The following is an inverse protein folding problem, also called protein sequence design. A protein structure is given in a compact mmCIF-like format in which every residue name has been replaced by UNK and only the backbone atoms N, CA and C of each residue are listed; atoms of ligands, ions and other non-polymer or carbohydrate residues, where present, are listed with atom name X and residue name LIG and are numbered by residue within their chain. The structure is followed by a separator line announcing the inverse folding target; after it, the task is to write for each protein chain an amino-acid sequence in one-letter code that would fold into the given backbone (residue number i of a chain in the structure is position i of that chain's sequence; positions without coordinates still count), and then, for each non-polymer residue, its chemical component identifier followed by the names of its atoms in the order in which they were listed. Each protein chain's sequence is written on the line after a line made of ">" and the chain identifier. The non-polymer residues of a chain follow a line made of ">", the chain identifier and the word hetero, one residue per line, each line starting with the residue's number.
data_IF_958937617600
#
_entry.id   IF_958937617600
#
_cell.length_a   1.000
_cell.length_b   1.000
_cell.length_c   1.000
_cell.angle_alpha   90.00
_cell.angle_beta   90.00
_cell.angle_gamma   90.00
#
_symmetry.space_group_name_H-M   'P 1'
#
loop_
_entity.id
_entity.type
_entity.pdbx_description
1 polymer ?
#
# COMPACT_ATOMS: atom_id res chain seq x y z
N UNK A 1 0.61 -63.63 18.49
CA UNK A 1 1.81 -62.99 17.92
C UNK A 1 1.10 -62.87 16.24
N UNK A 2 0.71 -61.86 15.84
CA UNK A 2 0.77 -59.95 16.17
C UNK A 2 -0.31 -59.30 15.70
N UNK A 3 -0.53 -58.21 16.23
CA UNK A 3 -1.60 -57.23 15.74
C UNK A 3 -1.33 -56.56 15.31
N UNK A 4 -1.58 -56.25 13.63
CA UNK A 4 -1.24 -55.02 12.39
C UNK A 4 -1.24 -53.89 12.63
N UNK A 5 -1.09 -52.81 13.22
CA UNK A 5 -1.30 -51.49 13.98
C UNK A 5 -1.83 -50.72 12.34
N UNK A 6 -2.90 -50.43 11.54
CA UNK A 6 -2.69 -49.11 10.35
C UNK A 6 -3.78 -48.13 11.35
N UNK A 7 -3.02 -47.18 10.81
CA UNK A 7 -3.53 -45.87 12.30
C UNK A 7 -5.26 -45.49 11.29
N UNK A 8 -5.97 -44.52 11.76
CA UNK A 8 -6.92 -44.23 10.78
C UNK A 8 -6.65 -43.13 9.94
N UNK A 9 -6.22 -43.00 9.10
CA UNK A 9 -6.35 -41.64 8.01
C UNK A 9 -7.78 -40.67 8.54
N UNK A 10 -7.66 -39.65 9.50
CA UNK A 10 -8.79 -38.72 9.47
C UNK A 10 -8.72 -37.89 8.52
N UNK A 11 -9.97 -38.89 7.48
CA UNK A 11 -10.57 -38.01 6.39
C UNK A 11 -11.41 -36.59 6.98
N UNK A 12 -10.47 -36.10 6.48
CA UNK A 12 -11.29 -34.14 6.42
C UNK A 12 -12.27 -33.90 5.52
N UNK A 13 -13.26 -34.10 6.11
CA UNK A 13 -15.17 -33.62 5.31
C UNK A 13 -14.58 -32.69 4.54
N UNK A 14 -14.96 -32.92 3.22
CA UNK A 14 -14.77 -31.80 2.26
C UNK A 14 -15.73 -31.24 2.61
N UNK A 15 -14.73 -29.67 2.34
CA UNK A 15 -15.62 -28.44 2.49
C UNK A 15 -17.10 -28.44 1.46
N UNK A 16 -18.15 -27.80 1.54
CA UNK A 16 -19.30 -27.49 0.82
C UNK A 16 -19.13 -26.33 0.09
N UNK A 17 -18.30 -25.41 0.45
CA UNK A 17 -18.00 -24.74 -0.48
C UNK A 17 -16.24 -24.46 -0.91
N UNK A 18 -16.80 -24.68 -2.38
CA UNK A 18 -15.09 -24.34 -3.18
C UNK A 18 -14.90 -22.54 -3.46
N UNK A 19 -13.51 -22.43 -3.69
CA UNK A 19 -13.82 -20.60 -4.22
C UNK A 19 -13.11 -21.82 -5.81
N UNK A 20 -13.52 -20.90 -6.70
CA UNK A 20 -12.83 -21.36 -8.03
C UNK A 20 -12.27 -19.93 -8.59
N UNK A 21 -11.52 -19.89 -9.28
CA UNK A 21 -11.68 -18.98 -10.47
C UNK A 21 -12.21 -18.68 -11.38
N UNK A 22 -13.02 -18.06 -11.84
CA UNK A 22 -13.69 -17.95 -12.81
C UNK A 22 -13.71 -16.46 -13.89
N UNK A 23 -13.02 -16.52 -15.04
CA UNK A 23 -13.11 -15.07 -15.70
C UNK A 23 -12.58 -13.94 -15.30
N UNK A 24 -11.30 -14.40 -14.32
CA UNK A 24 -10.78 -13.23 -13.18
C UNK A 24 -11.31 -12.49 -12.22
N UNK A 25 -12.27 -13.56 -12.06
CA UNK A 25 -13.26 -13.21 -10.31
C UNK A 25 -13.22 -14.51 -9.80
N UNK A 26 -13.14 -14.24 -8.37
CA UNK A 26 -13.62 -15.62 -7.47
C UNK A 26 -14.80 -15.82 -6.91
N UNK A 27 -15.16 -17.10 -7.37
CA UNK A 27 -16.91 -17.56 -7.51
C UNK A 27 -16.80 -18.83 -6.82
N UNK A 28 -17.80 -18.56 -5.71
CA UNK A 28 -17.63 -19.65 -4.94
C UNK A 28 -18.91 -20.72 -5.18
N UNK A 29 -18.41 -21.50 -5.00
CA UNK A 29 -19.43 -23.10 -5.74
C UNK A 29 -19.41 -23.90 -4.60
N UNK A 30 -21.05 -24.02 -4.81
CA UNK A 30 -21.52 -25.53 -3.39
C UNK A 30 -21.15 -26.73 -4.30
N UNK A 31 -20.18 -27.69 -3.34
CA UNK A 31 -19.76 -28.64 -4.18
C UNK A 31 -20.89 -30.00 -4.27
N UNK A 32 -21.84 -29.81 -3.58
CA UNK A 32 -22.39 -30.65 -3.49
C UNK A 32 -23.93 -30.73 -4.70
N UNK A 33 -24.21 -29.62 -4.88
CA UNK A 33 -24.82 -28.92 -6.09
C UNK A 33 -24.68 -28.73 -7.60
N UNK A 34 -23.10 -27.98 -7.75
CA UNK A 34 -22.33 -27.69 -8.79
C UNK A 34 -22.49 -26.29 -8.81
N UNK A 35 -23.63 -25.99 -8.00
CA UNK A 35 -24.00 -24.38 -9.06
C UNK A 35 -22.85 -23.31 -7.85
N UNK A 36 -23.06 -22.17 -8.74
CA UNK A 36 -22.80 -20.80 -7.66
C UNK A 36 -23.65 -20.43 -7.04
N UNK A 37 -23.00 -20.08 -5.83
CA UNK A 37 -23.66 -19.63 -4.87
C UNK A 37 -24.43 -18.33 -5.12
N UNK A 38 -25.50 -17.96 -5.24
CA UNK A 38 -26.17 -16.71 -6.32
C UNK A 38 -25.39 -15.61 -5.95
N UNK A 39 -25.38 -14.92 -6.83
CA UNK A 39 -24.75 -13.61 -7.00
C UNK A 39 -25.54 -12.36 -6.21
N UNK A 40 -24.63 -11.04 -5.89
CA UNK A 40 -25.09 -9.82 -5.13
C UNK A 40 -26.08 -9.26 -5.76
N UNK A 41 -27.66 -9.57 -5.94
CA UNK A 41 -28.60 -8.57 -6.60
C UNK A 41 -28.75 -6.89 -5.83
N UNK A 42 -28.94 -6.31 -6.94
CA UNK A 42 -28.63 -5.05 -6.87
C UNK A 42 -29.67 -4.59 -5.45
N UNK A 43 -29.50 -3.97 -4.21
CA UNK A 43 -30.43 -3.28 -3.13
C UNK A 43 -31.24 -2.05 -3.78
N UNK A 44 -32.36 -2.36 -3.23
CA UNK A 44 -33.34 -1.17 -3.60
C UNK A 44 -33.17 0.20 -3.12
N UNK A 45 -32.80 1.32 -3.09
CA UNK A 45 -32.83 3.01 -2.92
C UNK A 45 -33.77 2.39 -2.18
N UNK A 46 -33.88 3.45 -0.65
CA UNK A 46 -35.04 4.22 -0.17
C UNK A 46 -35.22 5.61 -0.16
N UNK A 47 -35.95 5.78 -0.13
CA UNK A 47 -36.52 7.71 -0.02
C UNK A 47 -35.67 8.54 1.02
N UNK A 48 -34.75 9.44 1.21
CA UNK A 48 -34.48 10.60 1.21
C UNK A 48 -35.16 11.25 1.72
N UNK A 49 -35.55 12.03 3.09
CA UNK A 49 -35.79 13.02 4.06
C UNK A 49 -34.51 14.32 3.94
N UNK A 50 -35.57 15.61 3.95
CA UNK A 50 -35.31 16.67 3.65
C UNK A 50 -33.83 17.39 4.15
N UNK A 51 -32.67 18.25 3.78
CA UNK A 51 -32.15 18.51 4.42
C UNK A 51 -32.19 20.04 4.93
N UNK A 52 -31.82 19.84 6.48
CA UNK A 52 -31.24 21.52 6.93
C UNK A 52 -29.71 21.66 6.95
N UNK A 53 -29.66 22.85 6.77
CA UNK A 53 -28.55 23.78 6.68
C UNK A 53 -27.05 23.42 7.79
N UNK A 54 -26.06 23.07 7.34
CA UNK A 54 -24.48 23.57 7.75
C UNK A 54 -24.51 23.29 9.47
N UNK A 55 -23.57 21.78 8.94
CA UNK A 55 -23.10 21.64 9.91
C UNK A 55 -21.39 21.22 9.45
N UNK A 56 -20.43 21.76 10.39
CA UNK A 56 -18.89 21.10 9.80
C UNK A 56 -18.76 19.75 10.10
N UNK A 57 -18.49 19.40 9.00
CA UNK A 57 -18.28 17.43 8.85
C UNK A 57 -17.00 17.80 9.56
N UNK A 58 -16.50 16.93 10.58
CA UNK A 58 -15.46 16.12 10.81
C UNK A 58 -14.96 15.44 9.75
N UNK A 59 -13.78 15.67 9.29
CA UNK A 59 -12.98 14.42 8.45
C UNK A 59 -12.53 13.57 9.52
N UNK A 60 -13.94 12.42 8.84
CA UNK A 60 -13.90 11.06 9.25
C UNK A 60 -12.98 10.60 8.40
N UNK A 61 -11.45 10.72 9.01
CA UNK A 61 -10.05 9.74 8.13
C UNK A 61 -10.91 8.32 8.07
N UNK A 62 -11.19 7.73 7.02
CA UNK A 62 -11.50 6.02 6.79
C UNK A 62 -10.16 5.74 7.91
N UNK A 63 -10.18 4.88 8.99
CA UNK A 63 -9.53 4.24 10.09
C UNK A 63 -9.04 3.13 8.85
N UNK A 64 -7.33 3.18 8.74
CA UNK A 64 -6.70 2.48 7.75
C UNK A 64 -6.80 0.95 7.70
N UNK A 65 -7.98 0.81 6.23
CA UNK A 65 -8.22 -0.54 6.64
C UNK A 65 -6.97 -1.42 6.50
N UNK A 66 -5.79 -2.27 7.63
CA UNK A 66 -4.90 -2.84 7.81
C UNK A 66 -4.85 -4.39 7.12
N UNK A 67 -4.26 -4.03 6.11
CA UNK A 67 -4.10 -4.86 4.65
C UNK A 67 -2.73 -5.75 5.49
N UNK A 68 -3.09 -6.96 6.05
CA UNK A 68 -2.38 -7.74 6.82
C UNK A 68 -1.81 -8.51 5.83
N UNK A 69 -0.84 -7.98 5.22
CA UNK A 69 0.13 -8.88 4.35
C UNK A 69 0.63 -10.02 5.41
N UNK A 70 0.10 -10.89 5.50
CA UNK A 70 0.91 -12.28 6.37
C UNK A 70 2.80 -12.59 5.88
N UNK A 71 2.81 -11.81 4.74
CA UNK A 71 4.43 -11.73 4.44
C UNK A 71 4.96 -10.93 5.07
N UNK A 72 5.06 -10.23 6.03
CA UNK A 72 6.13 -9.49 6.76
C UNK A 72 6.48 -8.53 6.03
N UNK A 73 5.92 -7.83 5.16
CA UNK A 73 6.45 -7.33 3.90
C UNK A 73 5.75 -5.66 4.55
N UNK A 74 6.52 -4.64 4.39
CA UNK A 74 6.80 -2.86 5.24
C UNK A 74 6.15 -2.36 4.44
N UNK A 75 4.96 -1.84 4.89
CA UNK A 75 3.86 -0.66 4.30
C UNK A 75 4.30 0.80 4.51
N UNK A 76 4.60 1.37 2.78
CA UNK A 76 5.10 2.76 3.00
C UNK A 76 3.32 3.05 2.62
N UNK A 77 3.23 4.45 3.46
CA UNK A 77 2.17 5.42 3.41
C UNK A 77 2.68 6.27 2.80
N UNK A 78 2.10 7.10 1.12
CA UNK A 78 2.39 8.56 1.03
C UNK A 78 1.46 9.10 1.40
N UNK A 79 2.08 10.67 1.25
CA UNK A 79 1.57 11.81 2.12
C UNK A 79 1.12 12.92 1.26
N UNK A 80 0.61 13.42 0.90
CA UNK A 80 -0.13 14.76 0.30
C UNK A 80 0.87 16.03 0.14
N UNK A 81 1.92 15.60 1.15
CA UNK A 81 3.02 16.95 1.00
C UNK A 81 3.91 16.56 -0.05
N UNK A 82 4.13 15.15 -0.10
CA UNK A 82 5.26 14.51 -1.14
C UNK A 82 4.42 13.56 -2.60
N UNK A 83 3.12 13.49 -2.34
CA UNK A 83 2.24 12.78 -3.99
C UNK A 83 1.39 13.58 -4.06
N UNK A 84 0.93 13.89 -5.14
CA UNK A 84 -0.39 14.57 -5.15
C UNK A 84 -1.67 13.86 -5.41
N UNK A 85 -1.23 12.36 -5.32
CA UNK A 85 -2.01 11.59 -5.60
C UNK A 85 -2.46 10.66 -4.12
N UNK A 86 -1.60 11.30 -2.94
CA UNK A 86 -1.77 10.53 -1.59
C UNK A 86 -3.42 10.44 -1.47
N UNK A 87 -3.24 9.44 -0.59
CA UNK A 87 -2.86 8.30 0.12
C UNK A 87 -2.92 7.19 -0.44
N UNK A 88 -1.61 7.31 -0.47
CA UNK A 88 -1.20 5.44 -1.19
C UNK A 88 -0.53 4.88 -0.56
N UNK A 89 -0.93 3.58 -0.39
CA UNK A 89 0.12 2.27 -0.08
C UNK A 89 0.48 1.66 -1.06
N UNK A 90 1.90 1.22 -0.73
CA UNK A 90 2.96 0.57 -1.37
C UNK A 90 3.75 -0.67 -0.60
N UNK A 91 3.65 -1.95 -1.23
CA UNK A 91 4.26 -3.29 -0.07
C UNK A 91 5.15 -2.87 -0.96
N UNK A 92 6.31 -3.06 0.56
CA UNK A 92 8.26 -3.44 0.13
C UNK A 92 8.56 -4.81 0.04
N UNK A 93 8.91 -5.52 -0.87
CA UNK A 93 10.01 -6.31 -0.64
C UNK A 93 11.36 -6.51 -0.43
N UNK A 94 11.51 -7.53 0.91
CA UNK A 94 13.07 -7.57 1.79
C UNK A 94 14.21 -7.27 0.90
N UNK A 95 14.13 -7.46 -0.17
CA UNK A 95 14.93 -7.97 -1.30
C UNK A 95 15.33 -6.27 -2.02
N UNK A 96 14.53 -5.55 -2.14
CA UNK A 96 14.38 -4.17 -2.43
C UNK A 96 14.82 -3.25 -1.22
N UNK A 97 14.52 -3.52 0.45
CA UNK A 97 14.74 -2.96 1.25
C UNK A 97 16.33 -3.22 1.42
N UNK A 98 17.33 -4.17 1.26
CA UNK A 98 18.06 -4.34 1.42
C UNK A 98 19.18 -3.80 0.57
N UNK A 99 18.52 -3.51 -0.84
CA UNK A 99 19.63 -2.99 -2.07
C UNK A 99 19.67 -1.26 -1.63
N UNK A 100 18.67 -0.87 -0.90
CA UNK A 100 18.47 0.37 -0.85
C UNK A 100 18.82 0.78 0.69
N UNK A 101 19.02 0.18 1.68
CA UNK A 101 19.81 0.04 3.09
C UNK A 101 20.75 0.49 2.09
N UNK A 102 21.61 -0.48 1.77
CA UNK A 102 23.19 -0.55 1.44
C UNK A 102 23.15 1.07 0.64
N UNK A 103 22.65 0.91 -0.72
CA UNK A 103 23.36 2.23 -1.52
C UNK A 103 22.63 3.44 -0.86
N UNK A 104 21.53 3.47 -0.41
CA UNK A 104 21.19 4.97 -0.03
C UNK A 104 22.22 5.23 1.46
N UNK A 105 22.44 4.09 2.49
CA UNK A 105 23.30 4.02 3.59
C UNK A 105 24.87 4.81 3.18
N UNK A 106 25.47 4.03 1.85
CA UNK A 106 26.56 4.59 1.53
C UNK A 106 26.62 6.19 1.28
N UNK A 107 25.58 6.56 0.15
CA UNK A 107 25.60 7.43 -0.31
C UNK A 107 25.16 8.89 0.10
N UNK A 108 24.41 8.42 1.73
CA UNK A 108 24.18 9.55 2.59
C UNK A 108 25.82 10.14 3.04
N UNK A 109 26.24 9.15 3.52
CA UNK A 109 27.62 9.20 4.60
C UNK A 109 28.32 9.67 3.34
N UNK A 110 28.83 9.64 1.95
CA UNK A 110 29.16 10.63 1.05
C UNK A 110 28.72 11.82 1.12
N UNK A 111 27.87 11.92 0.93
CA UNK A 111 27.16 13.48 0.88
C UNK A 111 27.01 13.96 1.86
N UNK A 112 27.05 13.69 3.22
CA UNK A 112 27.54 14.26 3.98
C UNK A 112 28.56 14.80 4.20
N UNK A 113 29.73 13.91 4.15
CA UNK A 113 31.43 14.01 4.19
C UNK A 113 31.44 15.49 2.59
N UNK A 114 30.92 15.25 1.74
CA UNK A 114 31.17 16.22 0.76
C UNK A 114 30.75 17.39 0.82
N UNK A 115 28.98 17.74 1.51
CA UNK A 115 28.92 18.50 2.09
C UNK A 115 28.92 19.66 3.16
N UNK A 116 29.79 18.63 4.41
CA UNK A 116 30.64 19.16 5.23
C UNK A 116 31.99 19.79 4.77
N UNK A 117 32.91 19.37 3.91
CA UNK A 117 33.90 19.60 3.22
C UNK A 117 33.45 21.11 2.32
N UNK A 118 32.39 20.99 1.35
CA UNK A 118 32.24 22.22 0.65
C UNK A 118 31.33 23.42 1.87
N UNK A 119 31.03 23.08 2.87
CA UNK A 119 30.79 24.31 3.83
C UNK A 119 31.73 24.49 4.64
N UNK A 120 32.95 23.98 4.64
CA UNK A 120 34.35 24.59 5.43
C UNK A 120 34.37 25.86 4.16
N UNK A 121 34.57 25.36 3.12
CA UNK A 121 34.96 26.23 2.06
C UNK A 121 34.16 27.43 1.84
N UNK A 122 32.60 26.94 1.33
CA UNK A 122 31.30 27.92 1.08
C UNK A 122 30.41 27.90 2.09
N UNK A 123 30.72 28.72 2.97
CA UNK A 123 29.71 29.09 3.84
C UNK A 123 28.16 29.91 3.83
N UNK A 124 28.21 30.52 2.74
CA UNK A 124 26.83 30.90 2.17
C UNK A 124 25.97 29.65 1.93
N UNK A 125 26.70 28.15 1.75
CA UNK A 125 25.47 27.12 0.98
C UNK A 125 24.70 27.23 2.05
N UNK A 126 24.80 27.37 3.24
CA UNK A 126 23.67 27.66 4.66
C UNK A 126 22.27 27.83 4.13
N UNK A 127 22.45 28.99 3.04
CA UNK A 127 21.14 29.64 2.59
C UNK A 127 20.34 28.88 1.23
N UNK A 128 21.36 28.36 0.49
CA UNK A 128 20.60 27.40 -0.27
C UNK A 128 19.40 26.71 0.12
N UNK A 129 19.89 25.76 1.09
CA UNK A 129 18.25 24.54 0.92
C UNK A 129 17.28 25.47 1.53
N UNK A 130 17.34 26.91 2.36
CA UNK A 130 16.41 27.72 2.13
C UNK A 130 15.71 27.98 1.08
N UNK A 131 16.56 28.72 0.35
CA UNK A 131 15.87 29.16 -1.00
C UNK A 131 15.31 28.21 -1.63
N UNK A 132 15.56 27.18 -2.02
CA UNK A 132 15.34 25.49 -2.45
C UNK A 132 13.71 25.44 -1.95
N UNK A 133 13.63 25.04 -0.38
CA UNK A 133 12.40 25.13 0.38
C UNK A 133 11.85 26.11 0.17
N UNK A 134 12.32 27.11 0.12
CA UNK A 134 10.95 28.38 -0.36
C UNK A 134 10.53 28.96 -1.64
N UNK A 135 11.22 28.60 -2.35
CA UNK A 135 10.63 28.34 -4.21
C UNK A 135 9.19 27.37 -4.09
N UNK A 136 8.17 27.67 -4.40
CA UNK A 136 7.25 27.00 -4.80
C UNK A 136 7.12 25.83 -5.82
N UNK A 137 7.60 27.01 -6.89
CA UNK A 137 7.72 25.95 -8.00
C UNK A 137 8.83 24.81 -8.01
N UNK A 138 9.97 24.59 -7.30
CA UNK A 138 10.58 23.62 -6.61
C UNK A 138 10.07 22.46 -6.25
N UNK A 139 9.31 23.04 -5.35
CA UNK A 139 8.30 21.76 -4.90
C UNK A 139 7.06 21.29 -5.29
N UNK A 140 6.83 22.18 -6.65
CA UNK A 140 5.38 21.38 -7.05
C UNK A 140 6.15 20.74 -8.16
N UNK A 141 7.41 21.14 -8.53
CA UNK A 141 7.77 19.98 -9.59
C UNK A 141 8.52 18.98 -9.15
N UNK A 142 8.80 18.63 -7.87
CA UNK A 142 9.43 17.93 -7.21
C UNK A 142 8.15 16.69 -6.88
N UNK A 143 6.97 17.49 -6.55
CA UNK A 143 6.02 16.28 -6.02
C UNK A 143 5.31 15.95 -7.31
N UNK A 144 5.21 16.66 -9.02
CA UNK A 144 5.12 16.05 -10.06
C UNK A 144 5.90 15.06 -10.17
N UNK A 145 7.29 15.06 -10.48
CA UNK A 145 7.93 14.13 -10.38
C UNK A 145 8.01 12.97 -9.42
N UNK A 146 7.69 13.18 -8.49
CA UNK A 146 7.73 12.34 -7.59
C UNK A 146 6.29 11.21 -7.57
N UNK A 147 5.51 11.69 -7.75
CA UNK A 147 4.08 11.26 -8.44
C UNK A 147 4.04 10.14 -9.64
N UNK A 148 5.00 10.86 -10.90
CA UNK A 148 5.34 10.13 -12.03
C UNK A 148 6.04 8.88 -11.71
N UNK A 149 7.31 8.90 -10.38
CA UNK A 149 7.83 7.69 -10.25
C UNK A 149 6.82 6.94 -9.55
N UNK A 150 5.82 7.23 -8.56
CA UNK A 150 4.73 6.20 -7.94
C UNK A 150 4.06 5.52 -8.94
N UNK A 151 3.51 6.52 -10.13
CA UNK A 151 2.40 5.62 -11.05
C UNK A 151 3.07 4.79 -12.09
N UNK A 152 4.63 5.27 -12.18
CA UNK A 152 5.49 4.11 -13.10
C UNK A 152 5.62 2.90 -11.94
N UNK A 153 5.67 2.98 -11.02
CA UNK A 153 5.91 1.78 -9.91
C UNK A 153 4.27 0.73 -9.60
N UNK A 154 3.26 1.90 -10.08
CA UNK A 154 2.10 0.89 -9.76
C UNK A 154 1.36 0.30 -10.71
N UNK A 155 1.87 0.57 -12.03
CA UNK A 155 2.27 -0.26 -13.33
C UNK A 155 3.04 -1.52 -13.70
N UNK A 156 4.04 -1.59 -12.94
CA UNK A 156 4.91 -2.93 -13.19
C UNK A 156 4.39 -4.22 -12.04
#
# INVERSE_FOLDING_TARGET
>A
MARTAGSPVTDVPPSRYKVVERDRRLVVIDTVTGKPASAPGPVPAKPRPERPAASERPVSEPEPRRIDDRSGAQILTTSPVYDLKAPRRIVMDDRFNQKIGKAIGGWLITLFVAFTIAFLFFPWLIVLPFLVILQPGLRAAARKWVTARLDEVERS
#
